data_IF_049567565171
#
_entry.id   IF_049567565171
#
_cell.length_a   1.000
_cell.length_b   1.000
_cell.length_c   1.000
_cell.angle_alpha   90.00
_cell.angle_beta   90.00
_cell.angle_gamma   90.00
#
_symmetry.space_group_name_H-M   'P 1'
#
loop_
_entity.id
_entity.type
_entity.pdbx_description
1 polymer ?
#
# COMPACT_ATOMS: atom_id res chain seq x y z
N UNK A 1 -2.98 24.77 -5.83
CA UNK A 1 -3.95 24.90 -4.47
C UNK A 1 -2.85 24.29 -3.48
N UNK A 2 -3.19 25.06 -2.33
CA UNK A 2 -2.39 24.53 -1.05
C UNK A 2 -2.38 24.09 0.09
N UNK A 3 -3.80 23.08 -0.42
CA UNK A 3 -3.99 22.02 1.12
C UNK A 3 -4.67 20.93 0.20
N UNK A 4 -4.19 19.88 0.15
CA UNK A 4 -4.55 18.36 -0.08
C UNK A 4 -4.80 17.77 0.97
N UNK A 5 -6.24 17.31 0.76
CA UNK A 5 -7.21 16.03 1.45
C UNK A 5 -6.14 14.51 1.60
N UNK A 6 -6.44 14.18 2.66
CA UNK A 6 -5.67 12.35 3.01
C UNK A 6 -6.66 12.19 4.24
N UNK A 7 -6.98 10.55 3.71
CA UNK A 7 -7.52 9.80 4.72
C UNK A 7 -6.32 8.69 5.16
N UNK A 8 -6.78 8.16 6.67
CA UNK A 8 -5.61 7.21 7.33
C UNK A 8 -7.02 6.15 7.73
N UNK A 9 -6.45 4.80 7.04
CA UNK A 9 -7.04 3.91 7.99
C UNK A 9 -6.39 3.72 8.94
N UNK A 10 -6.86 2.78 9.92
CA UNK A 10 -6.74 2.09 11.28
C UNK A 10 -7.02 0.99 11.54
N UNK A 11 -6.86 0.25 12.87
CA UNK A 11 -7.18 -0.33 13.35
C UNK A 11 -8.24 0.05 14.46
N UNK A 12 -9.37 -0.65 14.42
CA UNK A 12 -10.29 -0.20 15.54
C UNK A 12 -10.44 -0.61 16.79
N UNK A 13 -9.25 -0.59 17.55
CA UNK A 13 -8.51 -0.65 18.76
C UNK A 13 -8.14 0.55 19.54
N UNK A 14 -8.46 0.28 20.62
CA UNK A 14 -7.86 1.52 21.68
C UNK A 14 -8.92 2.81 21.62
N UNK A 15 -8.70 3.52 21.12
CA UNK A 15 -9.41 4.82 21.01
C UNK A 15 -9.79 5.15 19.68
N UNK A 16 -9.22 4.10 18.59
CA UNK A 16 -10.21 4.37 16.75
C UNK A 16 -11.41 3.91 16.92
N UNK A 17 -12.24 4.88 16.03
CA UNK A 17 -13.32 4.73 15.86
C UNK A 17 -13.82 4.70 14.58
N UNK A 18 -12.69 4.12 12.99
CA UNK A 18 -12.73 3.84 11.82
C UNK A 18 -11.79 4.56 10.93
N UNK A 19 -12.29 5.44 9.52
CA UNK A 19 -11.32 6.36 8.79
C UNK A 19 -11.28 7.64 9.48
N UNK A 20 -10.04 8.09 8.97
CA UNK A 20 -10.26 9.39 9.86
C UNK A 20 -9.26 10.59 8.61
N UNK A 21 -10.41 11.49 7.87
CA UNK A 21 -9.30 12.68 7.53
C UNK A 21 -8.46 13.73 7.89
N UNK A 22 -7.64 13.98 7.31
CA UNK A 22 -6.92 15.37 7.54
C UNK A 22 -6.61 16.35 6.08
N UNK A 23 -5.72 17.27 6.56
CA UNK A 23 -5.40 18.05 5.53
C UNK A 23 -3.75 18.61 5.84
N UNK A 24 -3.08 18.29 4.67
CA UNK A 24 -1.98 19.20 4.59
C UNK A 24 -1.98 20.44 3.96
N UNK A 25 -1.39 21.28 4.69
CA UNK A 25 -1.65 23.09 3.90
C UNK A 25 0.53 22.76 4.12
N UNK A 26 0.46 22.61 2.35
CA UNK A 26 1.94 23.36 1.75
C UNK A 26 2.56 24.41 1.73
N UNK A 27 1.93 25.21 2.03
CA UNK A 27 2.53 26.86 2.26
C UNK A 27 2.62 26.89 4.21
N UNK A 28 2.13 26.23 4.53
CA UNK A 28 2.11 26.03 5.90
C UNK A 28 3.10 25.02 6.44
N UNK A 29 3.69 24.04 5.45
CA UNK A 29 4.39 22.97 5.97
C UNK A 29 3.85 22.09 7.22
N UNK A 30 2.58 21.93 7.34
CA UNK A 30 1.77 21.34 8.38
C UNK A 30 0.25 20.58 8.43
N UNK A 31 0.23 19.81 9.02
CA UNK A 31 -0.86 18.64 8.94
C UNK A 31 -1.89 19.13 9.87
N UNK A 32 -3.22 19.38 9.41
CA UNK A 32 -4.16 19.62 10.03
C UNK A 32 -4.57 18.35 11.03
N UNK A 33 -4.90 18.54 12.59
CA UNK A 33 -5.67 17.81 13.05
C UNK A 33 -6.49 16.54 13.00
N UNK A 34 -6.33 15.50 13.11
CA UNK A 34 -7.35 14.29 11.74
C UNK A 34 -8.52 14.10 13.33
N UNK A 35 -9.70 14.14 11.83
CA UNK A 35 -10.93 13.91 11.89
C UNK A 35 -11.79 12.53 11.78
N UNK A 36 -12.65 12.24 12.45
CA UNK A 36 -13.45 10.86 11.97
C UNK A 36 -13.93 11.38 10.76
N UNK A 37 -13.72 10.29 9.63
CA UNK A 37 -14.35 10.77 8.26
C UNK A 37 -15.61 9.64 8.16
N UNK A 38 -15.10 8.42 8.88
CA UNK A 38 -16.44 7.24 8.73
C UNK A 38 -15.90 6.06 9.95
N UNK A 39 -17.40 5.89 10.13
CA UNK A 39 -17.56 4.39 11.42
C UNK A 39 -17.72 3.38 10.69
N UNK A 40 -16.14 2.26 11.14
CA UNK A 40 -16.64 1.27 10.05
C UNK A 40 -15.24 0.14 10.94
N UNK A 41 -15.34 -1.49 10.97
CA UNK A 41 -14.59 -1.91 11.79
C UNK A 41 -13.39 -2.12 11.00
N UNK A 42 -12.28 -2.32 11.57
CA UNK A 42 -11.15 -2.42 10.98
C UNK A 42 -10.33 -2.04 9.84
N UNK A 43 -10.69 -0.25 9.12
CA UNK A 43 -10.08 0.13 7.85
C UNK A 43 -8.73 0.06 7.75
N UNK A 44 -7.91 -1.11 7.54
CA UNK A 44 -7.08 -1.15 7.90
C UNK A 44 -5.96 -0.91 6.48
N UNK A 45 -6.65 -0.40 5.71
CA UNK A 45 -6.05 0.13 4.22
C UNK A 45 -7.43 0.62 3.41
N UNK A 46 -7.17 2.05 3.01
CA UNK A 46 -7.81 2.46 1.82
C UNK A 46 -7.41 2.83 0.69
N UNK A 47 -8.67 2.92 -0.22
CA UNK A 47 -8.13 3.20 -1.54
C UNK A 47 -8.99 4.61 -2.68
N UNK A 48 -8.89 5.73 -2.65
CA UNK A 48 -9.04 6.33 -3.47
C UNK A 48 -9.47 6.20 -4.90
N UNK A 49 -10.72 6.13 -5.27
CA UNK A 49 -10.24 6.14 -7.18
C UNK A 49 -9.49 7.25 -7.74
N UNK A 50 -9.17 7.06 -8.85
CA UNK A 50 -8.56 7.86 -9.82
C UNK A 50 -8.91 9.55 -10.26
N UNK A 51 -10.27 9.20 -10.13
CA UNK A 51 -10.85 10.63 -10.16
C UNK A 51 -11.69 11.26 -8.43
N UNK A 52 -11.04 10.98 -7.62
CA UNK A 52 -11.42 11.08 -6.02
C UNK A 52 -13.05 11.36 -6.21
N UNK A 53 -14.43 10.37 -6.45
CA UNK A 53 -15.43 10.35 -6.39
C UNK A 53 -15.48 8.98 -5.47
N UNK A 54 -15.08 8.30 -5.34
CA UNK A 54 -15.30 7.31 -4.26
C UNK A 54 -13.68 6.42 -3.82
N UNK A 55 -14.29 6.16 -2.62
CA UNK A 55 -13.10 6.01 -1.47
C UNK A 55 -13.77 4.16 -0.97
N UNK A 56 -12.62 3.50 -1.38
CA UNK A 56 -12.89 1.88 -1.03
C UNK A 56 -12.19 1.80 0.26
N UNK A 57 -12.80 0.93 1.41
CA UNK A 57 -11.93 1.08 2.64
C UNK A 57 -12.49 -0.81 2.89
N UNK A 58 -11.07 -1.43 3.58
CA UNK A 58 -11.24 -2.56 4.07
C UNK A 58 -12.52 -2.44 5.17
N UNK A 59 -13.20 -3.80 5.25
CA UNK A 59 -14.22 -3.82 6.44
C UNK A 59 -14.25 -4.97 7.26
N UNK A 60 -14.14 -5.08 8.62
CA UNK A 60 -14.33 -6.33 9.40
C UNK A 60 -15.89 -6.13 9.98
N UNK A 61 -16.68 -6.55 9.83
CA UNK A 61 -17.96 -6.82 10.73
C UNK A 61 -18.72 -8.24 10.88
N UNK A 62 -19.29 -8.26 11.73
CA UNK A 62 -19.76 -9.49 12.27
C UNK A 62 -19.31 -10.80 12.15
N UNK A 63 -17.92 -11.38 11.96
CA UNK A 63 -17.11 -12.34 12.10
C UNK A 63 -16.41 -12.08 10.52
N UNK A 64 -16.87 -11.28 9.95
CA UNK A 64 -17.17 -11.48 7.78
C UNK A 64 -16.06 -10.08 8.20
N UNK A 65 -15.56 -10.27 6.49
CA UNK A 65 -14.68 -9.31 6.08
C UNK A 65 -14.58 -9.01 4.17
N UNK A 66 -14.58 -7.80 4.32
CA UNK A 66 -14.35 -7.41 3.10
C UNK A 66 -14.10 -5.84 2.93
N UNK A 67 -15.02 -4.84 1.61
CA UNK A 67 -14.68 -3.69 1.02
C UNK A 67 -16.26 -2.85 1.41
N UNK A 68 -16.29 -1.86 2.02
CA UNK A 68 -16.76 -1.03 2.08
C UNK A 68 -16.61 0.34 1.17
N UNK A 69 -17.85 0.90 0.55
CA UNK A 69 -17.64 2.02 -0.67
C UNK A 69 -18.28 3.31 -0.20
N UNK A 70 -17.40 4.60 -0.30
CA UNK A 70 -17.97 5.95 0.26
C UNK A 70 -17.62 6.55 -1.01
N UNK A 71 -19.33 7.59 -1.32
CA UNK A 71 -18.80 8.59 -1.93
C UNK A 71 -18.23 9.87 -1.22
N UNK A 72 -17.55 10.50 -2.21
CA UNK A 72 -16.40 11.79 -2.01
C UNK A 72 -16.87 12.86 -2.28
N UNK A 73 -17.26 13.85 -1.08
CA UNK A 73 -17.61 15.21 -2.12
C UNK A 73 -16.15 15.77 -2.21
N UNK A 74 -16.03 16.38 -3.49
CA UNK A 74 -14.61 16.90 -4.30
C UNK A 74 -14.39 17.89 -3.69
N UNK A 75 -15.14 18.81 -3.00
CA UNK A 75 -14.85 19.94 -2.10
C UNK A 75 -14.89 19.48 -0.99
N UNK A 76 -15.37 19.36 -0.16
CA UNK A 76 -14.92 18.89 1.47
C UNK A 76 -14.09 17.56 1.87
N UNK A 77 -14.16 16.65 1.00
CA UNK A 77 -14.08 15.01 1.22
C UNK A 77 -14.50 14.28 2.26
N UNK A 78 -15.79 15.23 2.45
CA UNK A 78 -16.67 14.39 3.58
C UNK A 78 -16.89 12.80 2.60
N UNK A 79 -17.11 11.88 3.48
CA UNK A 79 -17.36 10.07 2.94
C UNK A 79 -18.87 10.37 3.10
N UNK A 80 -19.77 9.51 2.14
CA UNK A 80 -21.48 9.64 2.56
C UNK A 80 -21.04 7.35 1.82
N UNK A 81 -21.48 6.95 2.60
CA UNK A 81 -21.70 5.45 2.38
C UNK A 81 -22.33 4.95 1.94
N UNK A 82 -21.95 4.40 0.73
CA UNK A 82 -23.05 3.63 -0.51
C UNK A 82 -23.22 2.22 0.46
N UNK A 83 -22.19 1.31 0.19
CA UNK A 83 -22.68 0.02 0.58
C UNK A 83 -21.50 -1.13 1.06
N UNK A 84 -21.50 -1.83 1.47
CA UNK A 84 -20.23 -3.12 1.58
C UNK A 84 -20.84 -4.42 1.28
N UNK A 85 -19.46 -5.52 0.57
CA UNK A 85 -19.57 -6.36 0.16
C UNK A 85 -18.81 -7.40 1.11
N UNK A 86 -19.19 -7.74 2.06
CA UNK A 86 -18.25 -8.96 2.68
C UNK A 86 -18.40 -10.26 2.82
N UNK A 87 -17.27 -10.99 3.03
CA UNK A 87 -17.19 -12.38 2.46
C UNK A 87 -17.18 -13.10 4.21
N UNK A 88 -17.52 -14.41 4.55
CA UNK A 88 -17.46 -15.07 5.86
C UNK A 88 -15.87 -15.66 6.20
N UNK A 89 -15.09 -14.96 7.09
CA UNK A 89 -14.41 -15.47 7.74
C UNK A 89 -13.26 -13.60 7.86
N UNK A 90 -11.75 -13.57 7.61
CA UNK A 90 -11.16 -12.94 8.43
C UNK A 90 -11.11 -11.52 7.30
N UNK A 91 -11.06 -10.28 7.61
CA UNK A 91 -10.49 -9.16 6.84
C UNK A 91 -9.40 -9.46 5.87
N UNK A 92 -9.59 -8.78 4.82
CA UNK A 92 -8.38 -8.66 3.43
C UNK A 92 -7.50 -7.24 4.36
N UNK A 93 -6.04 -7.50 3.98
CA UNK A 93 -5.19 -6.69 4.42
C UNK A 93 -5.07 -5.66 3.51
N UNK A 94 -5.34 -5.35 2.88
CA UNK A 94 -5.19 -4.62 0.94
C UNK A 94 -6.18 -4.47 0.28
N UNK A 95 -6.66 -3.94 -0.64
CA UNK A 95 -7.59 -3.27 -1.36
C UNK A 95 -7.21 -1.93 -2.43
N UNK A 96 -7.28 -2.28 -3.72
CA UNK A 96 -7.12 -1.66 -4.85
C UNK A 96 -8.33 -1.20 -6.23
N UNK A 97 -8.47 -0.75 -6.61
CA UNK A 97 -9.32 -0.08 -7.54
C UNK A 97 -8.64 -0.13 -9.10
N UNK A 98 -9.39 -0.41 -10.11
CA UNK A 98 -8.68 0.17 -11.73
C UNK A 98 -8.91 1.14 -11.77
N UNK A 99 -8.20 1.85 -13.17
CA UNK A 99 -8.37 2.99 -13.49
C UNK A 99 -9.25 3.53 -14.16
N UNK A 100 -10.63 2.60 -14.43
CA UNK A 100 -11.35 2.92 -14.91
C UNK A 100 -12.92 2.38 -13.90
N UNK A 101 -12.44 2.16 -12.94
CA UNK A 101 -13.21 2.25 -11.76
C UNK A 101 -14.01 1.14 -12.29
N UNK A 102 -14.05 -0.07 -12.22
CA UNK A 102 -14.90 -1.40 -12.73
C UNK A 102 -14.64 -2.38 -11.94
N UNK A 103 -13.45 -2.53 -11.22
CA UNK A 103 -12.80 -3.89 -10.44
C UNK A 103 -12.41 -3.22 -9.01
N UNK A 104 -12.76 -3.49 -7.95
CA UNK A 104 -11.89 -3.25 -6.94
C UNK A 104 -11.20 -5.14 -6.52
N UNK A 105 -9.92 -4.90 -6.16
CA UNK A 105 -9.30 -6.16 -5.79
C UNK A 105 -8.98 -6.08 -3.88
N UNK A 106 -9.06 -7.82 -3.75
CA UNK A 106 -8.83 -7.13 -2.06
C UNK A 106 -7.53 -8.48 -1.61
N UNK A 107 -6.50 -8.72 -1.56
CA UNK A 107 -5.90 -9.78 -0.92
C UNK A 107 -5.74 -9.67 0.70
N UNK A 108 -6.12 -10.80 1.11
CA UNK A 108 -6.31 -11.53 2.58
C UNK A 108 -5.10 -12.46 3.27
N UNK A 109 -4.94 -11.55 3.95
CA UNK A 109 -3.54 -11.76 4.48
C UNK A 109 -3.50 -13.81 5.36
N UNK A 110 -4.96 -13.88 5.74
CA UNK A 110 -4.70 -14.73 6.39
C UNK A 110 -5.61 -16.00 5.82
N UNK A 111 -6.27 -15.86 4.75
CA UNK A 111 -6.32 -16.73 4.08
C UNK A 111 -5.88 -16.96 2.39
N UNK A 112 -5.36 -16.25 2.41
CA UNK A 112 -4.16 -16.02 1.43
C UNK A 112 -5.09 -16.25 -0.10
N UNK A 113 -5.54 -15.80 -0.33
CA UNK A 113 -7.13 -15.19 -0.92
C UNK A 113 -6.56 -13.85 -2.08
N UNK A 114 -7.23 -13.61 -2.92
CA UNK A 114 -7.44 -12.78 -3.56
C UNK A 114 -8.52 -12.75 -4.01
N UNK A 115 -9.79 -11.40 -4.01
CA UNK A 115 -11.13 -11.32 -4.35
C UNK A 115 -11.19 -9.97 -5.26
N UNK A 116 -11.92 -10.38 -6.07
CA UNK A 116 -12.90 -9.41 -7.20
C UNK A 116 -13.95 -8.97 -7.16
N UNK A 117 -14.25 -7.60 -6.97
CA UNK A 117 -15.42 -7.02 -6.66
C UNK A 117 -15.74 -6.17 -8.03
N UNK A 118 -16.88 -6.53 -8.50
CA UNK A 118 -17.19 -5.34 -9.89
C UNK A 118 -17.86 -3.68 -8.73
N UNK A 119 -17.57 -3.00 -9.64
CA UNK A 119 -18.31 -1.70 -9.11
C UNK A 119 -19.09 -1.37 -10.26
N UNK A 120 -20.52 -0.99 -9.54
CA UNK A 120 -21.74 -0.41 -9.98
C UNK A 120 -21.19 1.01 -10.64
N UNK A 121 -22.24 1.81 -11.29
CA UNK A 121 -21.81 2.90 -12.09
C UNK A 121 -22.06 3.73 -11.16
N UNK A 122 -22.68 3.68 -9.82
CA UNK A 122 -22.47 4.96 -8.43
C UNK A 122 -21.43 5.08 -7.88
N UNK A 123 -20.49 4.09 -8.35
CA UNK A 123 -19.14 3.32 -7.50
C UNK A 123 -19.71 2.61 -6.34
N UNK A 124 -20.69 2.05 -6.03
CA UNK A 124 -21.07 0.93 -4.83
C UNK A 124 -20.72 -0.52 -5.66
N UNK A 125 -20.37 -1.25 -4.84
CA UNK A 125 -19.97 -2.55 -5.14
C UNK A 125 -20.84 -3.69 -5.34
N UNK A 126 -20.27 -4.30 -6.24
CA UNK A 126 -20.99 -5.53 -6.07
C UNK A 126 -20.30 -7.38 -5.52
N UNK A 127 -21.22 -8.24 -5.21
CA UNK A 127 -20.49 -9.26 -4.54
C UNK A 127 -19.47 -9.58 -5.49
N UNK A 128 -18.87 -10.66 -4.61
CA UNK A 128 -17.24 -10.91 -5.44
C UNK A 128 -17.31 -11.86 -6.66
N UNK A 129 -16.90 -11.72 -7.56
CA UNK A 129 -17.40 -12.68 -8.81
C UNK A 129 -16.34 -13.61 -9.03
N UNK A 130 -15.11 -13.48 -8.65
CA UNK A 130 -13.74 -14.21 -8.68
C UNK A 130 -13.13 -14.21 -7.44
N UNK A 131 -12.34 -15.67 -7.47
CA UNK A 131 -11.51 -15.63 -6.33
C UNK A 131 -10.13 -16.28 -6.90
N UNK A 132 -8.91 -15.97 -6.48
CA UNK A 132 -7.72 -16.96 -6.69
C UNK A 132 -7.48 -17.37 -5.56
N UNK A 133 -7.04 -18.78 -4.70
CA UNK A 133 -6.23 -19.46 -3.79
C UNK A 133 -5.37 -19.50 -4.06
N UNK A 134 -4.38 -19.17 -3.16
CA UNK A 134 -2.79 -19.93 -3.64
C UNK A 134 -3.01 -21.00 -2.33
N UNK A 135 -1.58 -21.83 -2.65
CA UNK A 135 -1.41 -22.42 -1.76
C UNK A 135 0.16 -23.11 -1.83
N UNK A 136 0.92 -23.47 -0.84
CA UNK A 136 2.17 -24.04 -0.55
C UNK A 136 2.55 -23.74 1.34
N UNK A 137 3.94 -22.74 1.33
CA UNK A 137 4.65 -23.02 2.38
C UNK A 137 5.95 -22.39 2.27
N UNK A 138 6.93 -21.54 2.90
CA UNK A 138 8.08 -21.38 3.09
C UNK A 138 8.77 -21.89 4.22
N UNK A 139 10.17 -21.07 4.43
CA UNK A 139 10.53 -22.11 5.52
C UNK A 139 10.62 -21.19 6.60
N UNK A 140 9.85 -19.62 6.78
CA UNK A 140 9.88 -19.06 8.13
C UNK A 140 8.52 -19.27 9.12
N UNK A 141 8.68 -19.23 10.10
CA UNK A 141 7.67 -19.54 10.87
C UNK A 141 6.44 -19.33 10.76
N UNK A 142 6.13 -17.51 9.77
CA UNK A 142 5.31 -16.73 9.80
C UNK A 142 4.92 -17.45 7.99
N UNK A 143 5.33 -18.14 7.87
CA UNK A 143 4.98 -19.01 6.18
C UNK A 143 4.47 -20.29 6.39
N UNK A 144 3.46 -20.68 7.20
CA UNK A 144 3.18 -22.03 7.60
C UNK A 144 1.96 -22.40 6.35
N UNK A 145 1.85 -21.25 5.60
CA UNK A 145 0.69 -21.53 4.44
C UNK A 145 0.72 -20.15 4.07
N UNK A 146 -0.27 -19.90 3.09
CA UNK A 146 -0.37 -18.83 2.07
C UNK A 146 -0.49 -17.26 2.79
N UNK A 147 -0.05 -16.13 2.67
CA UNK A 147 -0.06 -15.37 3.21
C UNK A 147 -0.35 -13.74 1.89
N UNK A 148 -1.59 -13.43 1.62
CA UNK A 148 -1.73 -12.85 0.24
C UNK A 148 -1.68 -11.28 0.95
N UNK A 149 -0.40 -10.59 0.93
CA UNK A 149 -0.25 -9.47 1.20
C UNK A 149 -0.67 -7.84 0.61
N UNK A 150 -0.36 -8.13 -0.91
CA UNK A 150 -1.04 -7.38 -2.21
C UNK A 150 -1.75 -8.08 -3.20
N UNK A 151 -2.48 -7.33 -3.60
CA UNK A 151 -3.36 -7.11 -4.92
C UNK A 151 -3.65 -6.28 -5.72
N UNK A 152 -3.34 -6.11 -6.72
CA UNK A 152 -3.39 -4.71 -7.82
C UNK A 152 -3.18 -4.92 -9.24
N UNK A 153 -3.35 -3.95 -9.93
CA UNK A 153 -3.13 -3.73 -11.41
C UNK A 153 -1.85 -3.54 -11.87
N UNK A 154 -1.14 -3.96 -13.11
CA UNK A 154 0.25 -3.64 -13.32
C UNK A 154 -0.23 -2.43 -14.14
N UNK A 155 1.14 -1.49 -14.80
CA UNK A 155 0.44 -0.10 -15.09
C UNK A 155 0.02 -0.06 -16.73
N UNK A 156 -0.25 -0.78 -17.34
CA UNK A 156 -1.03 -1.06 -18.41
C UNK A 156 -2.13 -1.67 -18.05
N UNK A 157 -2.69 -1.60 -16.94
CA UNK A 157 -3.89 -2.52 -16.72
C UNK A 157 -4.26 -3.86 -17.52
N UNK A 158 -3.37 -4.20 -18.16
CA UNK A 158 -3.05 -5.70 -19.04
C UNK A 158 -3.00 -6.71 -18.19
N UNK A 159 -2.94 -6.77 -16.65
CA UNK A 159 -2.50 -7.99 -15.77
C UNK A 159 -2.96 -7.60 -14.19
N UNK A 160 -3.32 -8.37 -13.45
CA UNK A 160 -3.29 -8.12 -11.92
C UNK A 160 -1.92 -9.03 -11.33
N UNK A 161 -1.50 -8.70 -10.12
CA UNK A 161 0.02 -9.32 -9.72
C UNK A 161 -0.75 -9.61 -7.70
N UNK A 162 -0.77 -10.50 -7.38
CA UNK A 162 -0.65 -10.69 -5.92
C UNK A 162 0.62 -11.37 -5.64
N UNK A 163 0.80 -10.37 -4.74
CA UNK A 163 2.19 -11.07 -3.66
C UNK A 163 1.80 -11.44 -2.44
N UNK A 164 2.69 -12.97 -2.52
CA UNK A 164 2.17 -13.60 -1.14
C UNK A 164 3.55 -14.13 -0.28
N UNK A 165 3.20 -13.35 0.86
CA UNK A 165 4.35 -13.47 1.93
C UNK A 165 4.45 -14.87 2.12
N UNK A 166 3.57 -15.87 2.47
CA UNK A 166 3.88 -16.99 3.09
C UNK A 166 4.18 -17.74 2.19
N UNK A 167 4.54 -17.91 1.10
CA UNK A 167 5.26 -18.88 -0.14
C UNK A 167 6.17 -18.47 -1.15
N UNK A 168 6.67 -16.87 -0.47
CA UNK A 168 7.69 -16.13 -1.60
C UNK A 168 7.42 -16.21 -2.89
N UNK A 169 6.42 -15.33 -2.99
CA UNK A 169 5.70 -15.57 -4.56
C UNK A 169 5.40 -14.14 -5.24
N UNK A 170 5.33 -14.07 -6.09
CA UNK A 170 4.61 -12.83 -7.37
C UNK A 170 3.77 -13.95 -7.92
N UNK A 171 2.51 -13.81 -8.05
CA UNK A 171 1.75 -14.30 -8.99
C UNK A 171 0.85 -12.87 -9.90
N UNK A 172 0.54 -13.32 -11.25
CA UNK A 172 0.12 -12.39 -12.14
C UNK A 172 -1.12 -13.41 -12.87
N UNK A 173 -1.58 -12.74 -13.01
CA UNK A 173 -3.36 -12.80 -13.39
C UNK A 173 -3.48 -12.71 -14.64
N UNK A 174 -4.04 -12.50 -15.28
CA UNK A 174 -5.51 -12.39 -16.48
C UNK A 174 -6.42 -11.78 -16.07
N UNK A 175 -7.09 -10.76 -15.89
CA UNK A 175 -8.47 -10.30 -15.25
C UNK A 175 -9.21 -9.94 -16.80
N UNK A 176 -10.54 -10.99 -16.74
CA UNK A 176 -11.01 -10.90 -17.91
C UNK A 176 -12.58 -11.14 -17.55
N UNK A 177 -13.77 -10.40 -17.71
CA UNK A 177 -15.08 -10.23 -17.54
C UNK A 177 -14.95 -10.46 -16.38
N UNK A 178 -14.48 -9.75 -15.15
CA UNK A 178 -14.49 -10.32 -13.87
C UNK A 178 -13.37 -11.05 -13.44
N UNK A 179 -13.10 -12.24 -14.42
CA UNK A 179 -12.72 -13.67 -13.99
C UNK A 179 -10.93 -13.66 -14.21
N UNK A 180 -10.42 -13.95 -12.48
CA UNK A 180 -8.99 -14.11 -12.66
C UNK A 180 -8.33 -15.61 -13.21
N UNK A 181 -7.50 -15.61 -14.06
CA UNK A 181 -6.56 -16.51 -14.36
C UNK A 181 -5.31 -16.26 -14.51
N UNK A 182 -4.60 -17.03 -13.77
CA UNK A 182 -3.12 -17.34 -13.42
C UNK A 182 -2.66 -17.23 -15.07
N UNK A 183 -1.46 -16.66 -14.99
CA UNK A 183 -0.72 -16.30 -16.10
C UNK A 183 0.92 -16.66 -15.79
N UNK A 184 1.29 -16.70 -14.81
CA UNK A 184 2.39 -16.92 -14.66
C UNK A 184 3.11 -16.43 -12.89
N UNK A 185 4.33 -17.01 -12.24
CA UNK A 185 4.25 -16.18 -11.14
C UNK A 185 5.96 -16.37 -11.15
N UNK A 186 6.90 -15.58 -10.03
CA UNK A 186 8.14 -15.33 -9.95
C UNK A 186 8.05 -15.85 -8.34
N UNK A 187 8.99 -16.55 -8.20
CA UNK A 187 8.99 -17.02 -7.26
C UNK A 187 10.73 -16.43 -6.37
N UNK A 188 10.65 -15.70 -5.20
CA UNK A 188 11.46 -15.00 -4.48
C UNK A 188 12.65 -16.04 -4.01
N UNK A 189 13.59 -15.34 -3.39
CA UNK A 189 14.73 -16.06 -2.04
C UNK A 189 13.62 -16.99 -0.84
N UNK A 190 14.08 -18.16 -0.76
CA UNK A 190 12.98 -18.74 0.27
C UNK A 190 13.38 -18.19 1.87
N UNK A 191 12.67 -17.22 2.14
CA UNK A 191 12.28 -16.98 3.81
C UNK A 191 11.79 -15.26 3.14
N UNK A 192 12.30 -14.64 2.33
CA UNK A 192 12.18 -13.23 1.48
C UNK A 192 10.63 -12.73 2.48
N UNK A 193 9.91 -13.61 2.23
CA UNK A 193 8.70 -12.78 2.77
C UNK A 193 7.63 -11.42 1.65
N UNK A 194 7.82 -11.62 -0.05
CA UNK A 194 7.74 -10.45 -0.09
C UNK A 194 6.00 -9.93 0.29
N UNK A 195 6.23 -8.58 0.26
CA UNK A 195 4.46 -7.85 1.11
C UNK A 195 4.17 -6.98 -0.08
N UNK A 196 4.78 -5.98 -0.54
CA UNK A 196 4.10 -4.74 -1.43
C UNK A 196 4.91 -4.79 -2.56
N UNK A 197 4.37 -4.31 -4.06
CA UNK A 197 4.79 -4.10 -4.90
C UNK A 197 5.03 -2.58 -5.66
N UNK A 198 5.38 -2.11 -5.81
CA UNK A 198 5.18 -0.05 -6.86
C UNK A 198 6.29 -0.76 -7.88
N UNK A 199 5.58 -0.11 -9.23
CA UNK A 199 6.24 0.03 -10.73
C UNK A 199 6.88 0.99 -10.88
N UNK A 200 8.08 1.70 -11.45
CA UNK A 200 8.48 2.54 -11.90
C UNK A 200 7.30 3.07 -13.13
N UNK A 201 7.21 4.51 -13.13
CA UNK A 201 5.85 4.91 -14.18
C UNK A 201 5.86 5.23 -15.50
N UNK A 202 7.42 4.76 -15.85
CA UNK A 202 8.03 5.08 -17.49
C UNK A 202 8.44 3.97 -17.80
N UNK A 203 9.46 3.53 -16.96
CA UNK A 203 10.25 2.38 -17.33
C UNK A 203 10.05 1.12 -16.98
N UNK A 204 10.43 -0.16 -17.29
CA UNK A 204 10.06 -1.60 -17.38
C UNK A 204 10.30 -1.86 -16.09
N UNK A 205 10.44 -1.19 -15.08
CA UNK A 205 10.97 -2.12 -13.57
C UNK A 205 9.64 -1.81 -12.61
N UNK A 206 10.04 -3.01 -11.78
CA UNK A 206 9.38 -3.07 -10.64
C UNK A 206 10.03 -3.07 -9.29
N UNK A 207 9.57 -2.62 -8.05
CA UNK A 207 9.91 -3.16 -6.79
C UNK A 207 9.52 -3.60 -5.63
N UNK A 208 9.99 -4.48 -5.14
CA UNK A 208 8.98 -5.29 -3.83
C UNK A 208 9.84 -5.01 -3.02
N UNK A 209 9.07 -4.72 -1.89
CA UNK A 209 9.87 -4.81 -0.53
C UNK A 209 9.14 -6.22 0.68
N UNK A 210 10.41 -6.20 0.76
CA UNK A 210 10.14 -8.10 1.68
C UNK A 210 10.07 -7.59 3.00
N UNK A 211 8.68 -8.68 3.98
CA UNK A 211 8.67 -8.14 5.15
C UNK A 211 9.76 -9.07 6.20
N UNK A 212 10.11 -10.02 5.72
CA UNK A 212 10.62 -11.13 6.61
C UNK A 212 12.30 -10.86 6.21
N UNK A 213 12.71 -10.40 5.56
CA UNK A 213 14.15 -10.13 5.04
C UNK A 213 14.63 -8.71 4.76
N UNK A 214 13.52 -7.70 5.29
CA UNK A 214 14.24 -6.15 5.09
C UNK A 214 14.96 -5.78 3.77
N UNK A 215 14.07 -6.16 2.71
CA UNK A 215 14.94 -6.24 1.59
C UNK A 215 14.19 -5.44 0.25
N UNK A 216 15.17 -5.15 -0.48
CA UNK A 216 13.97 -4.47 -1.25
C UNK A 216 14.86 -5.34 -2.84
N UNK A 217 13.66 -5.63 -3.16
CA UNK A 217 14.07 -6.48 -4.88
C UNK A 217 14.08 -5.59 -6.08
N UNK A 218 14.82 -5.27 -6.70
CA UNK A 218 14.38 -4.60 -8.06
C UNK A 218 14.60 -5.78 -9.22
N UNK A 219 13.06 -6.27 -9.95
CA UNK A 219 12.64 -6.60 -10.90
C UNK A 219 12.79 -5.75 -12.14
N UNK A 220 13.00 -6.76 -13.45
CA UNK A 220 12.54 -6.14 -14.83
C UNK A 220 11.18 -6.57 -15.00
N UNK A 221 10.46 -5.71 -15.87
CA UNK A 221 8.88 -6.25 -15.89
C UNK A 221 8.45 -6.70 -17.33
N UNK A 222 8.25 -7.35 -17.90
CA UNK A 222 7.87 -7.42 -18.95
C UNK A 222 6.41 -7.43 -19.28
N UNK A 223 5.85 -6.53 -20.00
CA UNK A 223 4.63 -5.75 -20.07
C UNK A 223 3.39 -6.36 -20.96
N UNK A 224 4.41 -7.60 -21.98
CA UNK A 224 3.50 -8.30 -23.01
C UNK A 224 3.71 -9.99 -22.32
N UNK A 225 4.47 -9.93 -21.68
CA UNK A 225 4.31 -11.59 -21.31
C UNK A 225 3.95 -11.71 -19.74
N UNK A 226 3.53 -10.66 -18.29
CA UNK A 226 3.38 -10.79 -17.56
C UNK A 226 4.16 -11.46 -16.68
N UNK A 227 5.47 -11.38 -16.97
CA UNK A 227 6.95 -12.21 -16.46
C UNK A 227 7.33 -10.56 -15.46
N UNK A 228 8.18 -11.42 -14.30
CA UNK A 228 9.59 -10.71 -13.59
C UNK A 228 10.48 -11.51 -13.70
N UNK A 229 11.35 -10.43 -13.71
CA UNK A 229 12.82 -11.17 -13.59
C UNK A 229 14.14 -10.25 -12.65
N UNK A 230 14.68 -11.17 -11.59
CA UNK A 230 15.00 -10.55 -10.78
C UNK A 230 16.59 -9.07 -11.29
N UNK A 231 16.82 -8.45 -10.47
CA UNK A 231 17.64 -7.60 -10.95
C UNK A 231 18.89 -7.39 -10.05
N UNK A 232 17.85 -7.13 -8.75
CA UNK A 232 19.26 -7.06 -7.69
C UNK A 232 18.15 -6.67 -5.88
N UNK A 233 18.87 -7.52 -5.39
CA UNK A 233 18.68 -7.53 -3.96
C UNK A 233 19.13 -6.39 -3.20
N UNK A 234 18.79 -5.87 -2.49
CA UNK A 234 19.19 -4.61 -1.18
C UNK A 234 19.06 -4.47 0.24
N UNK A 235 19.54 -4.34 0.79
CA UNK A 235 18.74 -4.25 2.41
C UNK A 235 18.21 -2.84 2.32
N UNK A 236 17.52 -2.60 3.09
CA UNK A 236 16.66 -1.75 3.92
C UNK A 236 16.86 -0.75 5.18
N UNK A 237 17.86 -2.33 5.74
CA UNK A 237 18.39 -1.89 7.37
C UNK A 237 19.93 -1.95 6.71
N UNK A 238 20.74 -1.01 8.12
CA UNK A 238 22.07 -1.81 7.82
C UNK A 238 22.48 -3.03 8.63
N UNK A 239 23.44 -3.10 8.20
CA UNK A 239 23.92 -5.02 8.47
C UNK A 239 24.32 -4.88 9.82
N UNK A 240 24.37 -3.78 10.65
CA UNK A 240 24.59 -4.26 12.33
C UNK A 240 23.52 -3.91 13.16
N UNK A 241 22.22 -3.92 12.41
CA UNK A 241 21.10 -3.69 13.58
C UNK A 241 19.92 -5.59 13.58
N UNK A 242 20.03 -5.84 14.82
CA UNK A 242 20.27 -7.18 14.88
C UNK A 242 18.84 -7.43 15.71
N UNK A 243 17.88 -6.20 16.28
CA UNK A 243 16.89 -6.32 16.67
C UNK A 243 15.57 -6.57 15.70
N UNK A 244 14.15 -6.84 15.62
CA UNK A 244 13.11 -7.74 14.89
C UNK A 244 13.02 -6.09 14.27
N UNK A 245 13.40 -6.20 12.95
CA UNK A 245 12.22 -5.51 11.80
C UNK A 245 11.57 -6.32 10.96
N UNK A 246 10.85 -5.06 10.26
CA UNK A 246 9.63 -5.43 9.31
C UNK A 246 9.56 -4.88 8.17
N UNK A 247 9.50 -5.20 6.51
CA UNK A 247 9.71 -3.88 5.70
C UNK A 247 8.30 -3.91 5.28
N UNK A 248 7.88 -2.85 5.04
CA UNK A 248 5.98 -2.34 5.14
C UNK A 248 6.34 -1.82 4.00
N UNK A 249 5.51 -0.53 3.30
CA UNK A 249 5.42 0.23 2.66
C UNK A 249 6.39 0.53 1.70
N UNK A 250 6.48 0.44 0.38
CA UNK A 250 7.21 0.70 -0.55
C UNK A 250 6.59 2.44 -1.56
N UNK A 251 7.20 3.10 -2.18
CA UNK A 251 6.20 3.96 -3.44
C UNK A 251 8.14 4.32 -4.16
N UNK A 252 7.64 4.12 -5.42
CA UNK A 252 8.31 4.63 -6.02
C UNK A 252 8.02 6.39 -6.71
N UNK A 253 8.83 7.55 -6.87
CA UNK A 253 8.36 8.70 -7.18
C UNK A 253 7.76 8.51 -8.52
N UNK A 254 6.96 9.82 -9.21
CA UNK A 254 6.52 9.98 -10.49
C UNK A 254 7.30 10.19 -11.41
N UNK A 255 8.51 10.94 -11.23
CA UNK A 255 9.50 10.99 -11.87
C UNK A 255 10.50 9.89 -12.18
N UNK A 256 10.54 8.43 -11.68
CA UNK A 256 10.92 7.25 -11.36
C UNK A 256 12.43 7.31 -10.60
N UNK A 257 13.12 8.68 -10.11
CA UNK A 257 13.74 8.49 -9.37
C UNK A 257 14.60 7.75 -8.38
N UNK A 258 13.23 7.79 -7.38
CA UNK A 258 13.42 7.70 -5.78
C UNK A 258 12.46 6.24 -5.86
N UNK A 259 13.09 5.00 -5.07
CA UNK A 259 12.65 4.41 -4.09
C UNK A 259 12.40 4.28 -2.86
N UNK A 260 11.55 4.33 -1.78
CA UNK A 260 11.18 4.78 -0.69
C UNK A 260 10.72 3.31 -0.17
N UNK A 261 10.94 2.99 1.22
CA UNK A 261 10.44 1.39 1.94
C UNK A 261 10.75 1.99 3.12
N UNK A 262 9.60 1.46 4.59
CA UNK A 262 9.68 1.39 5.36
C UNK A 262 9.84 0.54 6.20
N UNK A 263 10.11 0.48 7.41
CA UNK A 263 10.77 -0.74 8.16
C UNK A 263 10.45 -0.50 9.37
N UNK A 264 9.88 -1.79 9.92
CA UNK A 264 8.59 -1.30 11.30
C UNK A 264 9.76 -2.16 12.26
N UNK A 265 9.95 -1.38 13.61
CA UNK A 265 11.55 -1.71 14.34
C UNK A 265 12.26 -1.25 14.33
N UNK A 266 13.23 -1.10 12.74
CA UNK A 266 13.52 -0.25 12.83
C UNK A 266 13.57 1.33 12.90
N UNK A 267 12.27 1.33 12.67
CA UNK A 267 11.19 2.95 12.72
C UNK A 267 12.16 3.67 11.77
N UNK A 268 11.82 3.92 10.21
CA UNK A 268 12.41 4.02 9.77
C UNK A 268 12.21 4.04 8.01
N UNK A 269 12.23 5.33 7.45
CA UNK A 269 12.17 5.07 5.55
C UNK A 269 13.65 5.34 5.35
N UNK A 270 13.91 4.22 4.26
CA UNK A 270 14.94 4.01 3.95
C UNK A 270 14.58 4.38 2.21
N UNK A 271 15.90 5.46 1.48
CA UNK A 271 15.69 5.76 0.09
C UNK A 271 16.79 5.10 -0.44
N UNK A 272 16.34 4.96 -1.77
CA UNK A 272 17.20 4.22 -2.86
C UNK A 272 17.12 5.68 -3.86
N UNK A 273 18.07 5.77 -4.58
CA UNK A 273 17.88 6.32 -6.35
C UNK A 273 18.04 5.12 -7.59
N UNK A 274 16.78 5.19 -8.11
CA UNK A 274 17.32 4.39 -9.40
C UNK A 274 17.64 4.83 -10.61
N UNK A 275 18.89 3.65 -10.98
CA UNK A 275 19.71 3.85 -12.08
C UNK A 275 18.48 3.63 -13.19
N UNK A 276 18.05 4.40 -13.90
CA UNK A 276 17.61 5.09 -14.92
C UNK A 276 17.79 3.59 -15.90
N UNK A 277 18.61 3.42 -16.10
CA UNK A 277 19.12 2.39 -17.56
C UNK A 277 19.08 0.91 -16.82
N UNK A 278 19.88 0.49 -15.64
CA UNK A 278 19.24 -1.10 -15.03
C UNK A 278 18.00 -1.24 -14.53
N UNK A 279 17.80 -0.17 -13.40
CA UNK A 279 16.58 -0.12 -12.67
C UNK A 279 16.95 -0.58 -10.55
N UNK A 280 18.55 -0.75 -11.07
CA UNK A 280 19.37 -0.88 -10.15
C UNK A 280 19.41 0.45 -9.09
N UNK A 281 18.96 -0.34 -7.40
CA UNK A 281 19.17 0.99 -6.64
C UNK A 281 20.36 1.25 -5.71
N UNK A 282 21.02 2.67 -5.51
CA UNK A 282 21.57 2.75 -5.16
C UNK A 282 21.00 3.43 -3.84
N UNK A 283 21.67 3.37 -2.80
CA UNK A 283 21.02 3.91 -0.98
C UNK A 283 21.76 5.16 -0.93
N UNK A 284 20.31 6.34 -0.63
CA UNK A 284 20.62 7.56 -0.82
C UNK A 284 21.07 7.93 0.90
N UNK A 285 19.84 7.49 1.97
CA UNK A 285 19.71 7.63 3.11
C UNK A 285 19.03 6.64 3.96
N UNK A 286 18.61 6.77 5.35
CA UNK A 286 18.03 6.37 6.49
C UNK A 286 17.07 7.00 7.19
N UNK A 287 16.09 7.72 7.40
CA UNK A 287 15.44 8.13 8.31
C UNK A 287 14.51 8.25 9.01
N UNK A 288 14.60 8.30 10.76
CA UNK A 288 13.51 7.99 11.62
C UNK A 288 12.69 8.02 10.93
N UNK A 289 11.29 7.86 11.16
CA UNK A 289 10.05 8.44 11.26
C UNK A 289 8.99 8.73 12.34
N UNK A 290 10.04 9.11 13.64
CA UNK A 290 9.94 9.85 14.86
C UNK A 290 8.71 9.17 15.43
N UNK A 291 8.51 7.80 15.50
CA UNK A 291 7.49 7.00 15.91
C UNK A 291 7.63 5.45 15.75
N UNK A 292 6.54 4.71 16.00
CA UNK A 292 7.13 2.98 16.45
C UNK A 292 6.36 2.73 15.04
N UNK A 293 6.58 1.90 14.47
CA UNK A 293 5.94 0.57 13.75
C UNK A 293 5.11 1.14 12.85
N UNK A 294 6.37 2.15 11.65
CA UNK A 294 5.60 2.45 10.16
C UNK A 294 5.14 1.60 9.52
N UNK A 295 3.95 1.79 9.72
CA UNK A 295 3.35 0.90 8.58
C UNK A 295 2.93 0.90 7.51
N UNK A 296 2.56 2.44 7.10
CA UNK A 296 1.97 2.86 5.53
C UNK A 296 2.97 4.92 5.68
N UNK A 297 3.30 4.90 4.60
CA UNK A 297 3.63 6.54 4.34
C UNK A 297 2.96 6.70 3.05
N UNK A 298 3.10 8.26 2.47
CA UNK A 298 2.45 8.38 0.98
C UNK A 298 3.15 9.92 1.07
N UNK A 299 3.42 10.10 -0.56
CA UNK A 299 3.74 11.27 -0.92
C UNK A 299 2.30 12.09 -1.40
N UNK A 300 2.66 13.28 -0.89
CA UNK A 300 1.69 14.56 -0.90
C UNK A 300 1.63 14.74 -2.93
N UNK A 301 0.21 15.06 -3.71
CA UNK A 301 0.01 15.27 -5.13
C UNK A 301 1.44 15.64 -5.68
N UNK A 302 2.28 16.57 -4.98
CA UNK A 302 3.35 17.49 -5.45
C UNK A 302 4.75 16.40 -5.48
N UNK A 303 4.74 15.57 -4.33
CA UNK A 303 5.69 14.71 -4.15
C UNK A 303 7.03 15.91 -3.31
N UNK A 304 6.92 17.28 -2.88
CA UNK A 304 7.44 17.86 -2.08
C UNK A 304 7.32 17.53 -0.57
N UNK A 305 6.24 16.35 0.06
CA UNK A 305 5.95 16.02 1.20
C UNK A 305 5.92 14.70 1.09
N UNK A 306 6.15 14.03 2.59
CA UNK A 306 5.66 12.81 2.70
C UNK A 306 5.30 12.92 3.88
N UNK A 307 4.28 12.07 4.18
CA UNK A 307 3.32 11.73 5.43
C UNK A 307 3.49 10.46 5.96
N UNK A 308 4.18 9.54 6.75
CA UNK A 308 4.62 8.29 7.37
C UNK A 308 3.24 8.02 8.93
N UNK A 309 2.65 6.87 8.70
CA UNK A 309 1.73 6.69 10.10
C UNK A 309 2.73 5.16 10.65
N UNK A 310 2.77 5.90 12.07
CA UNK A 310 3.77 5.12 12.92
C UNK A 310 2.23 3.85 13.54
N UNK A 311 1.94 3.17 13.58
CA UNK A 311 0.62 1.88 14.23
C UNK A 311 1.24 2.38 15.65
N UNK A 312 2.46 2.33 16.10
CA UNK A 312 1.98 1.96 17.64
C UNK A 312 2.32 3.23 18.79
N UNK A 313 3.34 4.40 17.94
CA UNK A 313 2.75 5.41 18.68
C UNK A 313 1.62 5.84 18.28
N UNK A 314 1.10 6.06 17.20
CA UNK A 314 -0.39 6.49 17.14
C UNK A 314 -0.43 8.29 16.87
N UNK A 315 0.66 8.49 15.49
CA UNK A 315 1.06 9.40 15.40
C UNK A 315 1.03 9.31 13.68
N UNK A 316 1.14 10.46 13.04
CA UNK A 316 1.19 10.91 11.95
C UNK A 316 2.70 11.88 11.67
N UNK A 317 3.67 11.89 10.98
CA UNK A 317 4.59 12.61 10.93
C UNK A 317 4.83 13.07 9.06
N UNK A 318 5.34 14.21 9.16
CA UNK A 318 5.58 15.00 7.92
C UNK A 318 6.94 15.43 8.00
N UNK A 319 7.58 14.97 6.62
CA UNK A 319 8.25 15.25 5.70
C UNK A 319 8.39 16.12 4.90
N UNK A 320 9.51 17.10 4.60
CA UNK A 320 9.61 17.72 3.22
C UNK A 320 10.60 17.10 2.31
N UNK A 321 10.34 16.49 1.16
CA UNK A 321 10.91 15.96 0.33
C UNK A 321 12.33 16.64 -0.80
N UNK A 322 13.43 16.73 -0.63
CA UNK A 322 14.16 17.17 -1.67
C UNK A 322 13.84 16.18 -3.24
N UNK A 323 13.22 16.83 -4.08
CA UNK A 323 12.88 16.41 -5.25
C UNK A 323 13.98 15.94 -6.02
N UNK A 324 15.39 16.73 -6.06
CA UNK A 324 16.97 16.26 -6.75
C UNK A 324 17.88 15.12 -5.99
N UNK A 325 17.59 15.18 -4.68
CA UNK A 325 18.10 14.62 -4.06
C UNK A 325 17.28 13.30 -3.42
N UNK A 326 16.45 12.97 -3.46
CA UNK A 326 15.76 12.25 -2.67
C UNK A 326 15.40 12.45 -1.48
N UNK A 327 16.22 13.21 -0.81
CA UNK A 327 16.71 13.18 0.76
C UNK A 327 15.01 13.79 1.97
N UNK A 328 15.17 13.44 2.64
CA UNK A 328 13.83 13.64 3.79
C UNK A 328 14.06 14.86 4.73
N UNK A 329 13.57 15.74 5.31
CA UNK A 329 13.77 16.57 6.18
C UNK A 329 12.66 16.40 6.78
N UNK A 330 12.58 16.36 8.05
CA UNK A 330 11.67 16.36 9.12
C UNK A 330 11.38 17.41 9.56
N UNK A 331 9.77 17.84 9.17
CA UNK A 331 9.23 19.12 9.92
C UNK A 331 7.86 18.90 11.02
N UNK A 332 8.56 20.03 11.82
CA UNK A 332 7.76 20.15 12.81
C UNK A 332 6.76 20.14 12.72
N UNK A 333 6.03 19.01 12.43
CA UNK A 333 4.24 19.14 11.89
C UNK A 333 4.53 17.43 12.19
N UNK A 334 3.38 17.04 13.50
CA UNK A 334 3.30 15.92 14.16
C UNK A 334 1.56 16.27 14.89
N UNK A 335 0.83 14.58 14.19
CA UNK A 335 -0.43 14.80 15.17
C UNK A 335 -0.75 14.07 15.19
N UNK A 336 -1.76 13.14 16.43
CA UNK A 336 -2.14 11.89 16.68
C UNK A 336 -3.15 11.35 16.14
N UNK A 337 -3.30 10.08 15.58
CA UNK A 337 -4.39 9.35 15.17
C UNK A 337 -3.97 7.83 15.95
N UNK A 338 -5.15 7.65 16.32
CA UNK A 338 -5.36 6.58 16.91
C UNK A 338 -4.41 4.98 15.88
N UNK A 339 -3.80 4.35 16.00
CA UNK A 339 -3.35 3.10 15.23
C UNK A 339 -3.15 3.38 14.21
N UNK A 340 -2.79 4.51 13.35
CA UNK A 340 -2.74 4.53 12.07
C UNK A 340 -2.18 3.21 11.19
N UNK A 341 -2.44 2.95 10.30
CA UNK A 341 -1.61 2.31 9.68
C UNK A 341 -2.21 1.70 7.82
N UNK A 342 -2.35 2.55 7.25
CA UNK A 342 -2.69 3.52 5.79
C UNK A 342 -2.79 4.48 5.72
N UNK A 343 -2.11 5.35 4.87
CA UNK A 343 -2.56 7.10 4.54
C UNK A 343 -2.32 7.15 2.96
N UNK A 344 -3.32 7.84 2.51
CA UNK A 344 -3.66 8.10 0.88
C UNK A 344 -4.10 9.31 0.91
N UNK A 345 -3.60 10.66 0.12
CA UNK A 345 -3.85 11.89 -0.42
C UNK A 345 -5.29 11.55 -1.55
N UNK A 346 -5.98 12.10 -1.52
CA UNK A 346 -6.85 12.24 -2.97
C UNK A 346 -5.84 12.72 -4.08
N UNK A 347 -6.20 12.30 -5.20
CA UNK A 347 -4.99 12.28 -6.09
C UNK A 347 -5.01 14.01 -6.89
N UNK A 348 -4.12 14.42 -7.90
CA UNK A 348 -4.54 15.81 -8.56
C UNK A 348 -4.84 15.30 -9.90
N UNK A 349 -6.22 15.74 -9.76
CA UNK A 349 -7.09 15.23 -11.26
C UNK A 349 -7.37 16.78 -11.87
#
# INVERSE_FOLDING_TARGET
MTKYIGYVGTYTKGGSEGIYSFELDTEKKALSEPKLAAKLGNPTYVAPNKNNTILYSIEKADGQGGVAAYQIDKNSGELTFLNHQLIDGPSPCHVSVDDQNQFVLTANYHSGKVHVFPVQEDGSLQSPVSEAAHTGKGPHERQEKPHTHYAGFTPEHNYVVAVDLGIDKLYTYKLKDGVLTESGSHSFAPGAGPRHIAFHPKEKYAYVMTELSNEVIALEYNPTAGEFREIQVVSAIPDDFTDNSQGSAIHVTQDGRFVYVANRGHDSIAVFEVNQYSGELAFVERVSTEGNWPRDFVFDPTEEFLVASNEETGNLVLFERDKETGRLTLLPSTVSVPYPVCVKFLHQV
#
